data_IF_838708248433
#
_entry.id   IF_838708248433
#
_cell.length_a   1.000
_cell.length_b   1.000
_cell.length_c   1.000
_cell.angle_alpha   90.00
_cell.angle_beta   90.00
_cell.angle_gamma   90.00
#
_symmetry.space_group_name_H-M   'P 1'
#
loop_
_entity.id
_entity.type
_entity.pdbx_description
1 polymer ?
#
# COMPACT_ATOMS: atom_id res chain seq x y z
N UNK A 1 -24.20 -34.60 -7.67
CA UNK A 1 -22.73 -34.99 -6.26
C UNK A 1 -22.92 -33.15 -6.20
N UNK A 2 -23.11 -32.90 -4.70
CA UNK A 2 -22.83 -31.55 -4.11
C UNK A 2 -21.41 -31.68 -3.65
N UNK A 3 -20.58 -30.42 -4.49
CA UNK A 3 -19.54 -30.23 -3.98
C UNK A 3 -19.24 -28.83 -3.31
N UNK A 4 -19.27 -28.61 -1.98
CA UNK A 4 -19.32 -28.16 -0.61
C UNK A 4 -17.96 -27.73 -0.62
N UNK A 5 -17.58 -26.35 -0.82
CA UNK A 5 -15.89 -25.71 -0.24
C UNK A 5 -16.05 -24.47 0.42
N UNK A 6 -16.87 -24.21 1.36
CA UNK A 6 -16.58 -23.28 2.59
C UNK A 6 -14.33 -24.33 2.89
N UNK A 7 -13.56 -22.63 3.02
CA UNK A 7 -13.52 -22.13 3.92
C UNK A 7 -12.70 -21.44 3.38
N UNK A 8 -12.28 -19.98 3.58
CA UNK A 8 -12.01 -19.41 5.18
C UNK A 8 -12.04 -17.48 5.11
N UNK A 9 -13.08 -17.37 5.66
CA UNK A 9 -13.40 -15.94 6.22
C UNK A 9 -12.17 -15.98 7.60
N UNK A 10 -11.76 -15.03 7.17
CA UNK A 10 -10.49 -14.92 8.43
C UNK A 10 -11.02 -13.52 8.63
N UNK A 11 -11.85 -13.15 9.52
CA UNK A 11 -12.04 -12.37 10.20
C UNK A 11 -10.67 -11.61 10.93
N UNK A 12 -10.89 -10.07 11.54
CA UNK A 12 -10.03 -9.54 12.59
C UNK A 12 -10.57 -8.10 12.67
N UNK A 13 -11.58 -8.23 13.79
CA UNK A 13 -12.18 -7.28 13.93
C UNK A 13 -11.44 -5.99 14.65
N UNK A 14 -11.70 -4.89 14.49
CA UNK A 14 -11.24 -3.29 15.07
C UNK A 14 -11.51 -2.44 14.12
N UNK A 15 -11.75 -0.79 14.11
CA UNK A 15 -11.86 -0.46 13.20
C UNK A 15 -10.53 0.77 12.63
N UNK A 16 -9.90 -0.46 12.04
CA UNK A 16 -8.76 -0.33 11.37
C UNK A 16 -9.34 0.60 10.60
N UNK A 17 -9.04 1.84 10.55
CA UNK A 17 -9.38 2.95 8.96
C UNK A 17 -9.13 2.30 7.85
N UNK A 18 -10.90 1.88 7.33
CA UNK A 18 -10.81 1.35 6.04
C UNK A 18 -9.55 1.71 5.22
N UNK A 19 -8.59 1.50 4.88
CA UNK A 19 -7.75 1.86 4.02
C UNK A 19 -8.59 2.54 1.86
N UNK A 20 -8.65 3.70 2.09
CA UNK A 20 -9.51 4.04 1.28
C UNK A 20 -7.93 3.72 0.03
N UNK A 21 -8.85 3.50 -1.25
CA UNK A 21 -7.87 3.24 -2.57
C UNK A 21 -7.86 4.79 -3.21
N UNK A 22 -6.25 5.14 -3.72
CA UNK A 22 -6.18 5.86 -4.43
C UNK A 22 -5.87 5.85 -5.91
N UNK A 23 -6.38 6.39 -7.07
CA UNK A 23 -6.23 6.52 -8.14
C UNK A 23 -4.82 7.68 -8.43
N UNK A 24 -3.48 6.71 -8.27
CA UNK A 24 -1.74 7.66 -8.67
C UNK A 24 -1.67 7.80 -10.61
N UNK A 25 -1.82 8.81 -11.18
CA UNK A 25 -1.32 8.61 -12.44
C UNK A 25 0.24 9.27 -12.38
N UNK A 26 1.48 7.76 -12.97
CA UNK A 26 2.48 8.35 -12.47
C UNK A 26 3.23 8.05 -14.40
N UNK A 27 4.31 9.18 -14.71
CA UNK A 27 4.71 8.63 -15.93
C UNK A 27 5.56 7.64 -15.80
N UNK A 28 5.39 6.70 -17.15
CA UNK A 28 6.03 5.27 -16.99
C UNK A 28 6.80 4.52 -16.85
N UNK A 29 8.25 5.85 -16.85
CA UNK A 29 9.57 5.89 -16.13
C UNK A 29 9.15 5.65 -14.66
N UNK A 30 8.94 6.49 -14.59
CA UNK A 30 8.89 6.46 -12.68
C UNK A 30 7.70 5.31 -11.80
N UNK A 31 6.61 4.63 -12.91
CA UNK A 31 6.30 3.57 -12.39
C UNK A 31 7.04 2.57 -12.50
N UNK A 32 8.08 2.49 -13.30
CA UNK A 32 9.28 1.51 -13.84
C UNK A 32 10.10 1.42 -12.97
N UNK A 33 10.48 3.01 -11.95
CA UNK A 33 11.50 2.91 -11.35
C UNK A 33 11.25 2.35 -9.93
N UNK A 34 9.61 2.82 -9.78
CA UNK A 34 9.23 2.48 -8.58
C UNK A 34 9.43 0.96 -7.92
N UNK A 35 8.60 0.38 -9.38
CA UNK A 35 8.61 -1.57 -8.88
C UNK A 35 9.64 -2.09 -8.96
N UNK A 36 11.22 -1.43 -9.80
CA UNK A 36 12.19 -2.08 -9.42
C UNK A 36 12.79 -1.87 -7.85
N UNK A 37 12.70 -0.55 -7.53
CA UNK A 37 13.00 -0.13 -5.79
C UNK A 37 12.30 -1.40 -5.03
N UNK A 38 10.41 -1.38 -5.76
CA UNK A 38 9.80 -2.21 -4.52
C UNK A 38 10.57 -3.82 -4.54
N UNK A 39 10.77 -4.30 -5.99
CA UNK A 39 11.61 -5.82 -5.83
C UNK A 39 12.97 -6.05 -4.97
N UNK A 40 13.97 -4.69 -5.14
CA UNK A 40 15.22 -4.57 -4.15
C UNK A 40 14.86 -4.93 -2.55
N UNK A 41 13.29 -3.68 -2.71
CA UNK A 41 13.33 -4.01 -0.98
C UNK A 41 12.74 -4.64 -0.62
N UNK A 42 12.13 -6.52 -1.25
CA UNK A 42 11.70 -7.21 -0.64
C UNK A 42 10.04 -6.82 -0.14
N UNK A 43 9.12 -5.55 -1.46
CA UNK A 43 8.15 -5.37 -0.38
C UNK A 43 6.99 -5.20 -1.76
N UNK A 44 6.19 -4.82 -1.54
CA UNK A 44 4.62 -4.36 -2.35
C UNK A 44 5.24 -3.02 -2.93
N UNK A 45 4.64 -3.09 -4.29
CA UNK A 45 4.45 -0.86 -4.61
C UNK A 45 3.68 -0.53 -3.82
N UNK A 46 2.45 -1.19 -3.30
CA UNK A 46 1.36 -0.36 -2.58
C UNK A 46 2.07 -0.18 -1.18
N UNK A 47 3.05 -0.68 -0.75
CA UNK A 47 3.15 -0.21 0.70
C UNK A 47 4.48 0.29 0.71
N UNK A 48 5.48 0.32 -0.52
CA UNK A 48 6.57 1.21 -0.90
C UNK A 48 5.98 2.61 -1.06
N UNK A 49 5.00 3.14 -1.74
CA UNK A 49 4.20 4.23 -1.92
C UNK A 49 3.42 5.01 -0.44
N UNK A 50 3.07 3.80 0.11
CA UNK A 50 2.51 4.12 1.92
C UNK A 50 3.72 5.03 2.32
N UNK A 51 5.19 3.83 2.36
CA UNK A 51 6.11 4.75 3.56
C UNK A 51 6.65 5.66 2.45
N UNK A 52 6.71 5.74 1.58
CA UNK A 52 7.31 7.27 0.96
C UNK A 52 6.57 8.47 1.29
N UNK A 53 4.84 8.00 1.41
CA UNK A 53 3.89 9.18 1.43
C UNK A 53 3.74 9.34 3.21
N UNK A 54 3.99 8.59 4.03
CA UNK A 54 4.37 8.48 5.33
C UNK A 54 5.27 9.35 5.67
N UNK A 55 6.45 9.51 4.87
CA UNK A 55 7.65 10.09 5.01
C UNK A 55 7.92 11.45 4.98
N UNK A 56 7.16 11.63 3.90
CA UNK A 56 7.19 12.79 3.32
C UNK A 56 6.35 14.10 4.22
N UNK A 57 5.21 13.30 4.96
CA UNK A 57 4.21 13.97 5.67
C UNK A 57 4.91 14.12 6.92
N UNK A 58 5.66 13.41 7.59
CA UNK A 58 6.49 13.82 8.82
C UNK A 58 7.27 14.56 8.52
N UNK A 59 8.00 14.89 7.63
CA UNK A 59 9.15 15.75 6.93
C UNK A 59 8.26 17.05 6.95
N UNK A 60 7.35 17.05 5.82
CA UNK A 60 6.46 18.14 6.15
C UNK A 60 5.79 19.13 7.66
N UNK A 61 5.38 18.15 8.14
CA UNK A 61 4.86 18.42 9.69
C UNK A 61 5.89 19.06 11.09
N UNK A 62 6.88 18.38 10.21
CA UNK A 62 8.60 18.85 11.45
C UNK A 62 8.88 19.68 11.34
N UNK A 63 8.75 20.74 9.72
CA UNK A 63 9.32 21.78 8.89
C UNK A 63 8.01 22.78 9.50
N UNK A 64 6.75 22.32 9.75
CA UNK A 64 5.72 23.21 10.12
C UNK A 64 5.49 23.81 11.69
N UNK A 65 6.67 23.37 12.37
CA UNK A 65 6.40 23.42 13.43
C UNK A 65 7.73 24.55 14.06
#
# INVERSE_FOLDING_TARGET
MKNKKEDSKKESNGPSKAKKSTSLRLEKKTLKSLKIMAIEKDTSLQKLIEGLIEDALLKHNSSSK
#
